data_IF_569249430859
#
_entry.id   IF_569249430859
#
_cell.length_a   1.000
_cell.length_b   1.000
_cell.length_c   1.000
_cell.angle_alpha   90.00
_cell.angle_beta   90.00
_cell.angle_gamma   90.00
#
_symmetry.space_group_name_H-M   'P 1'
#
loop_
_entity.id
_entity.type
_entity.pdbx_description
1 polymer ?
#
# COMPACT_ATOMS: atom_id res chain seq x y z
N UNK A 1 -18.39 5.85 -2.15
CA UNK A 1 -16.58 5.61 -2.08
C UNK A 1 -15.72 6.75 -2.05
N UNK A 2 -14.60 6.43 -1.25
CA UNK A 2 -13.76 7.87 -0.80
C UNK A 2 -12.43 7.51 -1.51
N UNK A 3 -11.81 8.40 -2.26
CA UNK A 3 -10.57 8.52 -2.60
C UNK A 3 -9.70 9.34 -2.16
N UNK A 4 -8.60 8.85 -1.95
CA UNK A 4 -7.27 9.20 -1.55
C UNK A 4 -6.65 9.55 -2.56
N UNK A 5 -5.87 10.53 -2.58
CA UNK A 5 -4.63 10.60 -3.23
C UNK A 5 -3.33 11.13 -2.74
N UNK A 6 -1.98 10.35 -3.20
CA UNK A 6 -1.28 10.25 -2.72
C UNK A 6 -0.30 9.61 -2.53
N UNK A 7 0.97 9.41 -1.67
CA UNK A 7 2.00 8.49 -1.95
C UNK A 7 1.58 7.20 -1.72
N UNK A 8 1.80 6.15 -2.57
CA UNK A 8 1.87 4.81 -2.42
C UNK A 8 3.34 4.01 -1.97
N UNK A 9 3.80 3.45 -0.99
CA UNK A 9 4.97 3.28 -0.83
C UNK A 9 5.00 0.92 -1.38
N UNK A 10 5.96 1.28 -2.43
CA UNK A 10 6.07 -0.05 -2.80
C UNK A 10 6.79 -0.65 -1.85
N UNK A 11 7.43 -2.21 -1.65
CA UNK A 11 8.18 -2.64 -1.53
C UNK A 11 8.13 -4.26 -1.48
N UNK A 12 9.09 -5.05 -1.29
CA UNK A 12 9.53 -6.23 -2.29
C UNK A 12 9.08 -7.16 -1.43
N UNK A 13 8.69 -6.89 -0.18
CA UNK A 13 7.86 -8.36 1.18
C UNK A 13 7.07 -6.65 1.34
N UNK A 14 5.50 -8.16 1.82
CA UNK A 14 4.80 -7.90 2.49
C UNK A 14 4.58 -7.32 4.15
N UNK A 15 4.36 -5.97 3.86
CA UNK A 15 4.45 -5.35 5.22
C UNK A 15 3.57 -6.19 6.16
N UNK A 16 4.71 -6.23 7.38
CA UNK A 16 3.56 -6.95 8.12
C UNK A 16 3.67 -6.37 10.09
N UNK A 17 4.52 -5.37 10.21
CA UNK A 17 4.82 -5.11 10.74
C UNK A 17 4.25 -3.30 11.36
N UNK A 18 3.11 -2.99 12.35
CA UNK A 18 2.36 -1.73 12.34
C UNK A 18 3.50 -0.55 12.60
N UNK A 19 4.51 -1.07 13.58
CA UNK A 19 5.96 0.34 14.31
C UNK A 19 6.59 0.58 12.61
N UNK A 20 6.71 -0.45 11.73
CA UNK A 20 7.40 0.10 11.16
C UNK A 20 6.72 0.82 9.74
N UNK A 21 5.31 0.29 9.50
CA UNK A 21 4.19 1.10 8.70
C UNK A 21 4.23 2.36 9.28
N UNK A 22 3.79 2.73 10.42
CA UNK A 22 3.63 4.04 11.02
C UNK A 22 4.71 4.73 10.97
N UNK A 23 6.32 4.45 11.27
CA UNK A 23 7.28 5.22 11.04
C UNK A 23 7.59 5.64 9.46
N UNK A 24 7.11 4.58 8.58
CA UNK A 24 7.54 5.05 7.35
C UNK A 24 6.37 5.86 6.84
N UNK A 25 5.30 5.85 7.31
CA UNK A 25 3.80 6.32 6.74
C UNK A 25 3.96 7.94 7.31
N UNK A 26 4.49 7.63 8.27
CA UNK A 26 4.67 9.44 8.88
C UNK A 26 6.08 10.36 8.04
N UNK A 27 7.19 9.22 7.95
CA UNK A 27 8.17 10.02 7.37
C UNK A 27 8.09 10.03 5.99
N UNK A 28 7.28 9.63 4.87
CA UNK A 28 7.28 10.10 3.64
C UNK A 28 5.57 9.95 3.28
N UNK A 29 4.97 10.13 3.94
CA UNK A 29 3.72 10.43 3.69
C UNK A 29 2.83 9.37 3.18
N UNK A 30 3.53 8.55 3.56
CA UNK A 30 2.68 7.18 2.71
C UNK A 30 1.54 6.79 2.87
N UNK A 31 0.41 6.56 1.94
CA UNK A 31 -1.15 6.20 2.93
C UNK A 31 -1.40 4.84 2.60
N UNK A 32 -0.54 4.24 1.18
CA UNK A 32 -0.72 3.00 1.43
C UNK A 32 0.40 2.25 0.88
N UNK A 33 0.35 0.58 0.84
CA UNK A 33 1.71 -0.02 1.01
C UNK A 33 0.86 -1.21 -0.11
N UNK A 34 1.98 -1.74 -1.00
CA UNK A 34 1.65 -2.39 -2.39
C UNK A 34 3.14 -2.85 -2.20
N UNK A 35 3.17 -3.99 -3.59
CA UNK A 35 4.86 -4.53 -4.08
C UNK A 35 4.75 -4.38 -5.11
N UNK A 36 4.16 -4.14 -6.14
CA UNK A 36 4.85 -3.78 -7.72
C UNK A 36 4.30 -2.45 -8.46
N UNK A 37 4.01 -1.73 -7.83
CA UNK A 37 4.05 0.06 -8.47
C UNK A 37 5.26 0.60 -8.55
N UNK A 38 6.00 0.31 -7.84
CA UNK A 38 7.50 1.65 -8.00
C UNK A 38 8.47 0.69 -9.47
N UNK A 39 8.04 -0.51 -9.62
CA UNK A 39 8.59 -0.99 -10.46
C UNK A 39 8.28 -0.88 -12.25
N UNK A 40 6.61 -1.20 -12.04
CA UNK A 40 6.03 -0.55 -13.60
C UNK A 40 6.18 0.62 -13.63
N UNK A 41 5.68 1.19 -12.75
CA UNK A 41 5.94 2.81 -12.67
C UNK A 41 7.14 3.60 -13.88
N UNK A 42 8.14 2.79 -13.98
CA UNK A 42 9.19 2.91 -14.30
C UNK A 42 9.19 2.43 -15.22
N UNK A 43 9.05 1.80 -16.09
CA UNK A 43 8.44 0.75 -17.15
C UNK A 43 7.76 1.14 -18.28
N UNK A 44 6.67 1.90 -17.96
CA UNK A 44 5.45 2.29 -18.57
C UNK A 44 5.00 3.79 -18.21
N UNK A 45 3.99 4.75 -18.90
CA UNK A 45 3.55 5.70 -18.37
C UNK A 45 1.88 5.08 -17.67
N UNK A 46 1.81 5.14 -16.57
CA UNK A 46 0.83 4.30 -15.92
C UNK A 46 0.56 5.89 -15.04
N UNK A 47 -0.85 5.00 -14.04
CA UNK A 47 -1.28 5.76 -12.51
C UNK A 47 -1.58 4.18 -11.68
N UNK A 48 -1.01 4.32 -10.51
CA UNK A 48 -1.48 3.16 -9.90
C UNK A 48 -2.84 3.66 -9.05
N UNK A 49 -3.28 2.51 -8.98
CA UNK A 49 -4.82 2.78 -8.14
C UNK A 49 -4.67 1.42 -7.33
N UNK A 50 -5.14 1.71 -5.93
CA UNK A 50 -4.88 0.38 -5.16
C UNK A 50 -6.34 0.45 -4.43
N UNK A 51 -7.26 -0.74 -3.73
CA UNK A 51 -7.98 -1.44 -2.86
C UNK A 51 -7.47 -1.44 -1.89
N UNK A 52 -7.98 -1.04 -0.80
CA UNK A 52 -7.82 -1.19 0.56
C UNK A 52 -8.25 -2.42 1.03
N UNK A 53 -7.43 -3.21 1.34
CA UNK A 53 -8.19 -4.83 2.10
C UNK A 53 -7.55 -5.56 3.12
N UNK A 54 -6.37 -4.62 3.69
CA UNK A 54 -5.63 -5.00 5.18
C UNK A 54 -5.14 -3.68 5.54
N UNK A 55 -4.87 -3.44 6.82
CA UNK A 55 -3.66 -2.24 7.50
C UNK A 55 -2.73 -2.38 7.44
N UNK A 56 -1.60 -3.50 6.68
CA UNK A 56 -0.32 -3.40 6.55
C UNK A 56 0.53 -3.70 7.74
N UNK A 57 -0.21 -4.12 8.41
CA UNK A 57 0.24 -4.89 10.15
C UNK A 57 0.05 -6.67 10.04
N UNK A 58 0.86 -7.12 11.13
CA UNK A 58 0.79 -8.53 11.24
C UNK A 58 -0.52 -9.66 10.77
N UNK A 59 -1.66 -9.15 11.26
CA UNK A 59 -3.07 -9.39 11.00
C UNK A 59 -3.13 -9.61 9.69
N UNK A 60 -4.12 -11.01 9.67
CA UNK A 60 -4.20 -11.34 7.95
C UNK A 60 -6.29 -10.80 7.78
N UNK A 61 -6.53 -9.93 7.49
CA UNK A 61 -7.99 -9.85 7.19
C UNK A 61 -8.32 -10.46 5.76
N UNK A 62 -8.57 -11.58 5.65
CA UNK A 62 -8.91 -12.38 4.43
C UNK A 62 -10.11 -11.84 3.93
N UNK A 63 -10.96 -11.60 4.48
CA UNK A 63 -12.72 -11.67 4.33
C UNK A 63 -12.59 -10.71 3.84
N UNK A 64 -11.85 -9.43 3.28
CA UNK A 64 -12.07 -8.07 3.03
C UNK A 64 -11.28 -7.67 1.56
N UNK A 65 -10.63 -8.99 1.49
CA UNK A 65 -10.28 -8.70 0.01
C UNK A 65 -11.06 -8.94 -1.39
N UNK A 66 -12.27 -9.93 -1.11
CA UNK A 66 -13.36 -9.73 -2.34
C UNK A 66 -14.16 -8.13 -2.71
N UNK A 67 -13.25 -7.19 -1.60
CA UNK A 67 -14.27 -6.06 -1.60
C UNK A 67 -13.95 -4.33 -1.50
N UNK A 68 -12.40 -5.05 -2.37
CA UNK A 68 -10.82 -4.11 -2.64
C UNK A 68 -10.89 -4.26 -4.13
#
# INVERSE_FOLDING_TARGET
>A
PEIFAGHIGSGDTVMKSRDLRDALAQKHGILAFEMEGAGIWDEIPCIIIKGICNYADSHKHKAWQPYA
#
